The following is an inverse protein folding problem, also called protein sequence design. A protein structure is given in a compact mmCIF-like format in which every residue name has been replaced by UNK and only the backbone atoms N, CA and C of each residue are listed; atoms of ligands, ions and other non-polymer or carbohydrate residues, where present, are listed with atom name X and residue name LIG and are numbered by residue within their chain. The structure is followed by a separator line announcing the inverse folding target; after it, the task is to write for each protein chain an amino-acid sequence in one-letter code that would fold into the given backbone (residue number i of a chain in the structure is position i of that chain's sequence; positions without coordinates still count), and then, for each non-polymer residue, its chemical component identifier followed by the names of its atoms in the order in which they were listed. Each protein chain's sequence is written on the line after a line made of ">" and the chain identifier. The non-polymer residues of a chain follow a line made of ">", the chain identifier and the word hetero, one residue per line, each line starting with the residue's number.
data_IF_618963050173
#
_entry.id   IF_618963050173
#
_cell.length_a   1.000
_cell.length_b   1.000
_cell.length_c   1.000
_cell.angle_alpha   90.00
_cell.angle_beta   90.00
_cell.angle_gamma   90.00
#
_symmetry.space_group_name_H-M   'P 1'
#
loop_
_entity.id
_entity.type
_entity.pdbx_description
1 polymer ?
#
# COMPACT_ATOMS: atom_id res chain seq x y z
N UNK A 1 5.85 6.22 14.03
CA UNK A 1 4.82 7.27 13.65
C UNK A 1 5.55 7.03 12.04
N UNK A 2 4.24 7.65 11.10
CA UNK A 2 4.54 8.41 9.98
C UNK A 2 3.53 9.76 10.19
N UNK A 3 4.94 10.84 9.49
CA UNK A 3 4.29 12.35 9.29
C UNK A 3 4.50 13.10 8.20
N UNK A 4 3.88 13.72 7.72
CA UNK A 4 4.22 15.09 6.33
C UNK A 4 3.96 15.98 7.02
N UNK A 5 4.56 17.17 5.97
CA UNK A 5 4.67 18.55 6.29
C UNK A 5 3.53 18.65 4.96
N UNK A 6 2.53 20.04 4.56
CA UNK A 6 1.76 19.64 3.56
C UNK A 6 2.44 19.18 2.74
N UNK A 7 1.50 17.85 1.43
CA UNK A 7 1.83 17.46 0.15
C UNK A 7 1.03 17.95 -0.96
N UNK A 8 1.67 18.57 -1.58
CA UNK A 8 1.18 18.78 -3.30
C UNK A 8 1.80 18.17 -4.05
N UNK A 9 0.79 17.47 -5.14
CA UNK A 9 1.12 16.27 -6.08
C UNK A 9 0.62 16.88 -7.67
N UNK A 10 1.74 17.15 -7.85
CA UNK A 10 1.70 18.11 -9.61
C UNK A 10 1.56 16.68 -10.39
N UNK A 11 0.60 17.05 -11.34
CA UNK A 11 0.71 16.05 -12.81
C UNK A 11 1.23 17.15 -14.08
N UNK A 12 2.31 16.72 -14.13
CA UNK A 12 3.81 18.48 -15.32
C UNK A 12 3.63 19.15 -14.29
N UNK A 13 2.98 20.83 -13.93
CA UNK A 13 3.33 22.05 -13.37
C UNK A 13 1.96 21.91 -12.89
N UNK A 14 0.75 21.36 -13.43
CA UNK A 14 -0.61 21.76 -12.70
C UNK A 14 -0.66 20.82 -11.39
N UNK A 15 -1.33 21.41 -10.27
CA UNK A 15 -1.70 20.83 -9.16
C UNK A 15 -2.69 19.89 -8.73
N UNK A 16 -2.20 18.62 -8.92
CA UNK A 16 -3.24 17.54 -9.31
C UNK A 16 -4.04 17.26 -7.50
N UNK A 17 -3.63 17.32 -6.25
CA UNK A 17 -3.94 17.06 -4.91
C UNK A 17 -2.73 17.94 -4.42
N UNK A 18 -3.86 18.50 -3.08
CA UNK A 18 -2.79 19.06 -1.88
C UNK A 18 -4.04 18.49 -0.87
N UNK A 19 -2.63 17.58 0.09
CA UNK A 19 -2.93 17.43 1.49
C UNK A 19 -2.00 17.94 2.61
N UNK A 20 -3.24 18.46 3.42
CA UNK A 20 -2.94 18.83 4.65
C UNK A 20 -1.54 18.31 5.61
N UNK A 21 -0.68 19.05 6.88
CA UNK A 21 0.39 17.86 7.07
C UNK A 21 -0.71 16.41 7.73
N UNK A 22 0.28 15.27 7.60
CA UNK A 22 -0.68 14.08 7.98
C UNK A 22 0.46 13.74 9.55
N UNK A 23 -0.54 12.95 9.88
CA UNK A 23 0.05 12.28 11.10
C UNK A 23 -0.53 10.71 11.16
N UNK A 24 0.35 9.46 11.42
CA UNK A 24 -0.09 8.24 11.76
C UNK A 24 0.54 8.00 12.87
N UNK A 25 -0.09 7.39 13.82
CA UNK A 25 0.63 7.01 14.73
C UNK A 25 1.37 5.63 14.71
N UNK A 26 1.87 4.52 15.23
CA UNK A 26 2.32 3.39 15.10
C UNK A 26 0.98 2.09 15.50
N UNK A 27 0.04 1.70 14.72
CA UNK A 27 -0.40 0.79 14.70
C UNK A 27 -1.66 1.45 14.51
N UNK A 28 -1.87 2.46 13.72
CA UNK A 28 -2.93 3.07 13.36
C UNK A 28 -3.14 3.34 11.84
N UNK A 29 -4.14 2.98 11.56
CA UNK A 29 -4.58 2.83 10.01
C UNK A 29 -5.28 4.14 9.53
N UNK A 30 -4.91 5.40 8.70
CA UNK A 30 -5.47 6.50 8.17
C UNK A 30 -6.05 6.31 6.54
N UNK A 31 -7.19 6.54 6.93
CA UNK A 31 -7.87 6.30 5.03
C UNK A 31 -7.89 7.65 4.57
N UNK A 32 -7.78 7.13 3.27
CA UNK A 32 -7.88 8.06 2.56
C UNK A 32 -9.04 8.34 1.16
N UNK A 33 -9.89 8.82 1.30
CA UNK A 33 -11.22 8.42 -0.11
C UNK A 33 -11.19 10.11 -0.64
N UNK A 34 -11.82 9.84 -1.74
CA UNK A 34 -11.83 10.42 -2.99
C UNK A 34 -12.18 9.83 -4.10
N UNK A 35 -12.80 11.19 -4.84
CA UNK A 35 -13.51 10.23 -6.45
C UNK A 35 -11.77 9.97 -7.47
N UNK A 36 -12.43 8.59 -8.36
CA UNK A 36 -11.66 8.01 -9.09
C UNK A 36 -10.87 9.22 -9.77
N UNK A 37 -9.35 8.84 -10.21
CA UNK A 37 -8.75 9.81 -10.93
C UNK A 37 -8.24 11.10 -10.37
N UNK A 38 -8.19 11.62 -9.00
CA UNK A 38 -7.69 12.31 -8.34
C UNK A 38 -6.42 11.92 -7.54
N UNK A 39 -5.68 10.83 -8.35
CA UNK A 39 -4.40 10.93 -7.87
C UNK A 39 -3.84 10.09 -6.56
N UNK A 40 -5.09 9.35 -5.67
CA UNK A 40 -4.64 8.86 -4.74
C UNK A 40 -3.41 7.83 -5.16
N UNK A 41 -3.38 7.10 -6.17
CA UNK A 41 -2.02 5.83 -6.03
C UNK A 41 -1.26 5.97 -6.18
N UNK A 42 -1.30 7.63 -7.02
CA UNK A 42 -0.10 8.06 -7.41
C UNK A 42 0.61 8.66 -6.31
N UNK A 43 -0.30 9.45 -5.35
CA UNK A 43 0.20 10.13 -3.97
C UNK A 43 1.22 8.74 -3.17
N UNK A 44 0.80 7.59 -3.34
CA UNK A 44 1.23 6.27 -2.34
C UNK A 44 2.32 6.23 -3.07
N UNK A 45 2.95 6.07 -4.93
CA UNK A 45 3.56 5.78 -5.34
C UNK A 45 5.05 6.82 -4.89
N UNK A 46 4.32 8.28 -4.92
CA UNK A 46 4.94 9.25 -4.24
C UNK A 46 5.66 8.81 -3.01
N UNK A 47 4.54 8.46 -1.97
CA UNK A 47 5.52 8.47 -0.35
C UNK A 47 6.27 7.55 -0.86
N UNK A 48 6.14 6.13 -1.31
CA UNK A 48 6.82 4.82 -1.30
C UNK A 48 8.47 4.91 -2.20
N UNK A 49 8.67 6.49 -3.03
CA UNK A 49 9.58 6.87 -3.71
C UNK A 49 9.35 5.87 -5.08
N UNK A 50 8.32 5.11 -5.61
CA UNK A 50 8.72 4.83 -6.66
C UNK A 50 7.81 5.18 -7.57
N UNK A 51 8.12 6.81 -7.84
CA UNK A 51 7.58 7.46 -8.81
C UNK A 51 8.62 7.40 -9.95
N UNK A 52 8.50 7.23 -11.37
CA UNK A 52 9.59 7.20 -12.34
C UNK A 52 10.47 8.48 -12.10
N UNK A 53 11.66 8.65 -12.21
CA UNK A 53 12.60 9.54 -12.68
C UNK A 53 12.43 10.26 -13.59
N UNK A 54 11.97 11.69 -13.91
CA UNK A 54 11.25 12.70 -15.33
C UNK A 54 10.04 12.32 -15.35
N UNK A 55 9.14 11.58 -14.28
CA UNK A 55 7.96 11.18 -15.41
C UNK A 55 6.86 12.58 -14.86
N UNK A 56 5.72 12.77 -15.47
CA UNK A 56 4.67 13.90 -15.47
C UNK A 56 4.17 14.24 -13.76
N UNK A 57 4.71 13.31 -12.88
CA UNK A 57 3.93 13.12 -11.61
C UNK A 57 5.13 13.33 -10.87
N UNK A 58 5.28 14.76 -10.17
CA UNK A 58 5.99 15.09 -8.66
C UNK A 58 5.15 15.17 -7.35
N UNK A 59 5.91 15.62 -6.77
CA UNK A 59 5.35 15.56 -5.19
C UNK A 59 6.48 16.31 -4.67
N UNK A 60 5.43 17.45 -3.73
CA UNK A 60 6.35 18.52 -2.82
C UNK A 60 6.08 18.11 -1.57
N UNK A 61 7.10 18.92 -0.33
CA UNK A 61 6.39 18.46 0.79
C UNK A 61 7.39 17.14 1.53
N UNK A 62 7.95 17.14 2.88
CA UNK A 62 8.17 16.44 3.58
C UNK A 62 7.45 15.01 4.17
N UNK A 63 8.37 14.10 4.16
CA UNK A 63 7.71 13.22 4.25
C UNK A 63 8.74 12.31 5.57
N UNK A 64 8.13 12.34 7.07
CA UNK A 64 9.20 11.60 7.73
C UNK A 64 8.48 10.32 8.52
N UNK A 65 9.18 9.29 8.69
CA UNK A 65 9.26 8.33 9.02
C UNK A 65 9.97 8.09 11.10
N UNK A 66 9.05 8.33 11.52
CA UNK A 66 9.66 8.99 12.85
C UNK A 66 10.67 10.07 13.31
N UNK A 67 12.13 10.37 12.84
CA UNK A 67 12.82 11.32 13.20
C UNK A 67 13.73 10.91 11.78
N UNK A 68 13.23 10.36 10.98
CA UNK A 68 13.96 10.07 9.74
C UNK A 68 13.36 10.67 8.39
N UNK A 69 13.79 11.65 7.61
CA UNK A 69 12.98 12.07 6.51
C UNK A 69 13.12 10.89 5.25
N UNK A 70 11.94 10.74 4.64
CA UNK A 70 11.94 9.89 3.76
C UNK A 70 12.28 10.75 2.30
N UNK A 71 11.75 11.92 1.88
CA UNK A 71 11.82 12.53 0.69
C UNK A 71 12.74 11.98 -0.15
N UNK A 72 14.43 12.59 0.50
CA UNK A 72 15.44 12.26 -0.32
C UNK A 72 15.95 10.87 -0.70
N UNK A 73 15.35 10.07 0.32
CA UNK A 73 16.00 8.53 -0.08
C UNK A 73 15.33 7.92 -0.97
N UNK A 74 16.32 6.83 -1.85
CA UNK A 74 15.68 6.01 -3.02
C UNK A 74 14.16 4.63 -1.80
N UNK A 75 13.68 4.17 -2.89
CA UNK A 75 12.81 3.37 -2.37
C UNK A 75 12.80 1.93 -1.66
N UNK A 76 14.25 1.91 -1.61
CA UNK A 76 14.88 0.40 -0.74
C UNK A 76 15.21 1.16 0.47
N UNK A 77 15.48 2.35 0.85
CA UNK A 77 15.87 2.85 1.82
C UNK A 77 15.31 3.74 3.03
N UNK A 78 13.80 3.55 2.44
CA UNK A 78 12.63 4.21 3.21
C UNK A 78 11.84 3.56 4.06
N UNK A 79 12.07 1.94 3.93
CA UNK A 79 11.53 1.53 5.02
C UNK A 79 9.62 1.34 4.80
N UNK A 80 8.96 1.68 3.82
CA UNK A 80 7.81 1.47 3.41
C UNK A 80 7.46 0.32 2.51
N UNK A 81 6.73 -0.29 3.18
CA UNK A 81 5.96 -1.28 2.05
C UNK A 81 4.79 -0.43 1.57
N UNK A 82 4.69 -1.16 0.27
CA UNK A 82 3.51 -0.57 -0.61
C UNK A 82 2.89 -2.09 -1.33
N UNK A 83 1.39 -1.94 -1.13
CA UNK A 83 0.48 -3.14 -1.79
C UNK A 83 -0.25 -1.82 -3.00
N UNK A 84 0.01 -2.28 -4.22
CA UNK A 84 -0.91 -1.51 -5.22
C UNK A 84 -1.80 -2.37 -5.70
N UNK A 85 -2.74 -1.71 -6.24
CA UNK A 85 -4.43 -2.45 -6.99
C UNK A 85 -3.85 -3.73 -7.76
N UNK A 86 -2.80 -3.59 -8.53
CA UNK A 86 -2.31 -4.94 -9.13
C UNK A 86 -1.25 -5.82 -8.17
N UNK A 87 -1.61 -6.85 -8.45
CA UNK A 87 -0.94 -7.76 -7.20
C UNK A 87 0.53 -8.29 -7.27
N UNK A 88 1.01 -7.63 -8.63
CA UNK A 88 2.39 -7.81 -8.66
C UNK A 88 3.69 -8.79 -8.32
N UNK A 89 2.47 -10.29 -8.56
CA UNK A 89 3.37 -11.81 -8.27
C UNK A 89 4.17 -11.95 -9.31
N UNK A 90 5.54 -12.04 -8.96
CA UNK A 90 6.56 -12.79 -10.03
C UNK A 90 6.23 -13.98 -10.60
N UNK A 91 5.91 -13.75 -11.46
CA UNK A 91 5.16 -14.72 -12.40
C UNK A 91 5.83 -16.23 -12.46
N UNK A 92 7.18 -16.58 -12.44
CA UNK A 92 7.87 -17.24 -12.33
C UNK A 92 8.25 -18.09 -10.97
N UNK A 93 8.20 -17.15 -10.12
CA UNK A 93 7.87 -17.81 -8.42
C UNK A 93 7.13 -18.72 -8.24
N UNK A 94 7.15 -19.72 -7.21
CA UNK A 94 5.81 -20.13 -6.84
C UNK A 94 5.59 -18.64 -5.61
N UNK A 95 4.19 -19.44 -5.30
CA UNK A 95 3.20 -18.48 -3.97
C UNK A 95 4.35 -18.59 -2.76
N UNK A 96 4.94 -19.70 -2.37
CA UNK A 96 5.97 -19.34 -1.03
C UNK A 96 7.18 -18.87 -1.26
N UNK A 97 8.02 -18.68 -3.07
CA UNK A 97 9.07 -18.07 -2.96
C UNK A 97 8.66 -16.53 -2.62
N UNK A 98 7.31 -16.06 -3.80
CA UNK A 98 7.08 -14.50 -3.36
C UNK A 98 6.90 -14.29 -2.28
N UNK A 99 6.50 -15.00 -1.26
CA UNK A 99 6.69 -14.91 -0.12
C UNK A 99 7.60 -14.28 0.98
N UNK A 100 8.77 -15.46 0.43
CA UNK A 100 9.63 -15.56 1.02
C UNK A 100 11.02 -14.17 0.48
N UNK A 101 10.86 -13.77 -1.24
CA UNK A 101 11.33 -12.66 -1.38
C UNK A 101 11.19 -11.33 -1.00
N UNK A 102 10.35 -11.23 -0.54
CA UNK A 102 9.82 -10.23 0.22
C UNK A 102 10.20 -10.12 1.87
N UNK A 103 10.82 -11.37 2.61
CA UNK A 103 11.38 -11.19 4.04
C UNK A 103 12.66 -10.67 3.78
N UNK A 104 12.48 -10.23 5.21
CA UNK A 104 13.86 -9.28 5.71
C UNK A 104 15.09 -9.97 5.86
N UNK A 105 16.05 -9.78 6.14
CA UNK A 105 17.53 -10.20 5.11
C UNK A 105 18.17 -10.91 6.39
N UNK A 106 17.74 -10.10 7.71
CA UNK A 106 17.49 -10.82 9.49
C UNK A 106 17.11 -12.34 9.66
N UNK A 107 16.02 -12.69 8.58
CA UNK A 107 15.25 -14.03 8.54
C UNK A 107 16.29 -14.86 7.82
N UNK A 108 17.82 -15.81 8.73
CA UNK A 108 18.14 -16.65 7.70
C UNK A 108 18.07 -17.75 7.58
N UNK A 109 18.40 -18.53 6.66
CA UNK A 109 17.99 -20.12 6.23
C UNK A 109 16.93 -20.09 5.58
N UNK A 110 16.99 -20.95 4.14
CA UNK A 110 15.84 -21.32 3.43
C UNK A 110 14.61 -21.69 4.55
N UNK A 111 15.08 -23.18 4.83
CA UNK A 111 14.06 -23.67 5.83
C UNK A 111 13.27 -22.56 6.65
N UNK A 112 13.81 -21.43 7.59
CA UNK A 112 13.15 -20.96 8.17
C UNK A 112 12.11 -20.06 7.29
N UNK A 113 12.59 -19.70 6.34
CA UNK A 113 11.90 -18.64 5.31
C UNK A 113 10.77 -19.61 4.70
N UNK A 114 11.18 -20.94 4.43
CA UNK A 114 10.01 -21.72 3.90
C UNK A 114 9.03 -21.77 5.25
N UNK A 115 9.24 -22.39 6.11
CA UNK A 115 8.29 -22.50 7.72
C UNK A 115 7.45 -21.26 7.58
N UNK A 116 8.25 -19.60 7.74
CA UNK A 116 7.53 -18.40 8.09
C UNK A 116 6.32 -18.56 6.91
N UNK A 117 6.62 -18.49 5.51
CA UNK A 117 6.15 -18.51 4.25
C UNK A 117 4.58 -19.23 4.21
N UNK A 118 5.01 -20.68 5.24
CA UNK A 118 3.47 -21.87 4.79
C UNK A 118 2.83 -21.21 6.15
N UNK A 119 3.50 -20.94 7.41
CA UNK A 119 2.50 -20.43 8.37
C UNK A 119 1.62 -19.25 8.05
N UNK A 120 2.64 -18.07 7.05
CA UNK A 120 1.76 -17.20 6.93
C UNK A 120 0.17 -17.60 5.78
N UNK A 121 0.56 -18.30 4.86
CA UNK A 121 -0.53 -19.22 3.97
C UNK A 121 -1.51 -19.82 5.01
N UNK A 122 -1.26 -20.23 5.82
CA UNK A 122 -2.30 -21.07 6.52
C UNK A 122 -3.23 -20.19 7.55
N UNK A 123 -2.50 -19.01 7.68
CA UNK A 123 -3.09 -17.93 8.52
C UNK A 123 -4.94 -17.62 7.51
N UNK A 124 -4.37 -17.56 6.22
CA UNK A 124 -5.29 -16.85 5.69
C UNK A 124 -5.84 -17.96 4.86
N UNK A 125 -5.83 -19.47 4.65
CA UNK A 125 -6.09 -20.86 4.32
C UNK A 125 -6.07 -20.96 2.66
N UNK A 126 -4.46 -20.50 2.59
CA UNK A 126 -3.91 -20.77 1.28
C UNK A 126 -2.59 -21.93 1.23
N UNK A 127 -2.91 -22.53 2.39
CA UNK A 127 -1.60 -23.69 2.62
C UNK A 127 -1.91 -24.30 1.27
N UNK A 128 -2.87 -25.10 1.29
CA UNK A 128 -2.44 -25.87 -0.45
C UNK A 128 -2.23 -25.29 -1.70
N UNK A 129 -2.05 -24.01 -1.72
CA UNK A 129 -1.42 -23.16 -2.48
C UNK A 129 0.05 -22.58 -2.54
N UNK A 130 1.19 -23.43 -1.94
CA UNK A 130 2.40 -22.55 -1.35
C UNK A 130 2.85 -23.29 -2.45
N UNK A 131 3.22 -24.40 -3.52
CA UNK A 131 3.89 -24.55 -4.26
C UNK A 131 3.07 -24.18 -5.87
N UNK A 132 2.24 -23.28 -5.83
CA UNK A 132 1.99 -23.20 -7.05
C UNK A 132 2.26 -21.91 -7.85
N UNK A 133 2.45 -21.18 -9.24
CA UNK A 133 2.05 -20.27 -10.01
C UNK A 133 0.77 -19.32 -9.26
N UNK A 134 1.70 -18.25 -9.39
CA UNK A 134 0.99 -17.27 -9.28
C UNK A 134 -0.54 -17.26 -10.19
N UNK A 135 -0.23 -17.69 -11.83
CA UNK A 135 -1.10 -17.87 -12.99
C UNK A 135 -2.18 -19.06 -12.44
N UNK A 136 -2.07 -19.76 -11.48
CA UNK A 136 -2.95 -20.96 -11.16
C UNK A 136 -3.71 -20.29 -10.24
N UNK A 137 -3.92 -18.94 -9.28
CA UNK A 137 -4.17 -18.55 -8.75
C UNK A 137 -6.05 -17.61 -8.67
N UNK A 138 -7.24 -17.79 -8.37
CA UNK A 138 -7.83 -16.77 -8.32
C UNK A 138 -7.55 -15.28 -7.71
N UNK A 139 -8.35 -14.33 -8.74
CA UNK A 139 -8.03 -12.97 -8.18
C UNK A 139 -7.62 -12.44 -6.70
N UNK A 140 -8.93 -12.78 -5.89
CA UNK A 140 -9.01 -12.88 -4.09
C UNK A 140 -7.76 -13.55 -3.61
N UNK A 141 -6.96 -14.63 -4.55
CA UNK A 141 -5.99 -15.57 -3.85
C UNK A 141 -4.72 -14.67 -4.09
N UNK A 142 -4.37 -14.19 -5.45
CA UNK A 142 -3.30 -13.23 -5.61
C UNK A 142 -3.27 -11.91 -4.59
N UNK A 143 -4.40 -11.21 -4.46
CA UNK A 143 -4.66 -10.12 -3.34
C UNK A 143 -3.98 -10.77 -2.07
N UNK A 144 -4.54 -11.68 -2.00
CA UNK A 144 -4.01 -12.33 0.01
C UNK A 144 -2.16 -12.46 -0.23
N UNK A 145 -1.96 -12.85 -0.66
CA UNK A 145 -0.68 -13.55 -1.00
C UNK A 145 0.42 -12.53 -1.58
N UNK A 146 -0.13 -11.15 -1.83
CA UNK A 146 0.80 -9.71 -2.68
C UNK A 146 0.53 -9.03 -1.05
N UNK A 147 -0.09 -9.38 -0.35
CA UNK A 147 -0.30 -8.52 0.97
C UNK A 147 0.23 -9.00 1.93
N UNK A 148 0.49 -10.57 2.28
CA UNK A 148 1.23 -11.36 3.23
C UNK A 148 2.83 -10.97 2.66
N UNK A 149 2.85 -10.75 1.59
CA UNK A 149 4.41 -10.66 0.91
C UNK A 149 4.34 -9.35 1.80
N UNK A 150 3.76 -7.97 1.31
CA UNK A 150 4.19 -6.59 1.98
C UNK A 150 4.11 -6.66 3.61
N UNK A 151 3.16 -7.82 4.40
CA UNK A 151 3.60 -8.02 5.59
C UNK A 151 4.56 -8.16 5.87
N UNK A 152 4.91 -9.26 5.27
CA UNK A 152 6.14 -10.33 5.77
C UNK A 152 7.82 -10.02 5.31
N UNK A 153 7.68 -8.20 4.70
CA UNK A 153 8.46 -7.72 4.30
C UNK A 153 8.75 -6.73 5.93
N UNK A 154 8.20 -6.51 6.89
CA UNK A 154 8.37 -6.29 7.99
C UNK A 154 8.58 -4.64 7.92
N UNK A 155 7.73 -4.16 7.03
CA UNK A 155 7.81 -2.14 6.68
C UNK A 155 7.42 -1.74 7.92
N UNK A 156 7.87 -0.98 8.46
CA UNK A 156 8.21 0.59 9.48
C UNK A 156 7.08 1.48 8.72
N UNK A 157 6.30 1.37 7.75
CA UNK A 157 5.12 2.19 7.53
C UNK A 157 4.30 1.11 6.01
N UNK A 158 2.91 1.34 5.85
CA UNK A 158 2.51 0.60 5.05
C UNK A 158 1.19 1.41 4.43
N UNK A 159 1.46 1.08 2.77
CA UNK A 159 0.77 2.00 1.93
C UNK A 159 0.05 1.01 1.07
N UNK A 160 -1.43 0.76 1.47
CA UNK A 160 -2.29 0.02 0.76
C UNK A 160 -3.50 1.22 -0.38
N UNK A 161 -2.94 0.13 -1.48
CA UNK A 161 -4.00 0.98 -2.60
C UNK A 161 -5.25 -0.26 -2.81
N UNK A 162 -6.00 -0.35 -2.30
CA UNK A 162 -7.90 -1.06 -2.93
C UNK A 162 -7.80 -2.50 -2.27
N UNK A 163 -7.04 -2.70 -0.98
CA UNK A 163 -6.28 -4.24 -0.60
C UNK A 163 -7.16 -5.40 -0.55
N UNK A 164 -8.67 -4.88 -0.32
CA UNK A 164 -9.74 -5.79 -0.82
C UNK A 164 -10.90 -6.03 -1.52
N UNK A 165 -10.16 -4.84 -2.08
CA UNK A 165 -11.31 -4.90 -3.51
C UNK A 165 -11.84 -5.85 -4.57
N UNK A 166 -10.52 -6.92 -4.41
CA UNK A 166 -10.82 -8.18 -5.55
C UNK A 166 -11.23 -9.25 -4.53
N UNK A 167 -11.90 -9.16 -3.28
CA UNK A 167 -12.49 -9.98 -2.00
C UNK A 167 -13.62 -10.58 -2.26
N UNK A 168 -14.56 -11.42 -2.24
CA UNK A 168 -15.90 -11.65 -1.73
C UNK A 168 -15.91 -11.17 -0.52
N UNK A 169 -16.87 -10.46 -0.27
CA UNK A 169 -17.68 -9.92 1.11
C UNK A 169 -16.99 -10.62 2.83
N UNK A 170 -17.51 -12.34 2.97
CA UNK A 170 -17.40 -12.72 3.76
C UNK A 170 -15.63 -12.99 4.11
N UNK A 171 -15.06 -13.52 2.95
CA UNK A 171 -13.43 -13.38 3.16
C UNK A 171 -12.49 -12.00 3.51
N UNK A 172 -13.93 -10.99 2.58
CA UNK A 172 -13.09 -9.66 3.09
C UNK A 172 -13.11 -9.44 4.60
N UNK A 173 -14.23 -9.45 4.83
CA UNK A 173 -14.49 -9.04 6.57
C UNK A 173 -13.24 -9.44 7.46
N UNK A 174 -13.05 -10.88 7.36
CA UNK A 174 -11.75 -11.78 8.00
C UNK A 174 -10.81 -11.40 7.41
N UNK A 175 -10.10 -11.26 6.23
CA UNK A 175 -8.99 -10.41 6.02
C UNK A 175 -9.05 -9.33 6.37
N UNK A 176 -9.69 -8.34 6.35
CA UNK A 176 -9.67 -6.67 6.84
C UNK A 176 -9.13 -6.98 8.23
N UNK A 177 -10.26 -7.77 9.40
CA UNK A 177 -9.54 -8.11 10.95
C UNK A 177 -7.98 -8.24 10.88
N UNK A 178 -7.80 -9.20 10.16
CA UNK A 178 -6.60 -10.15 10.19
C UNK A 178 -5.38 -8.97 9.62
N UNK A 179 -5.45 -8.19 9.05
CA UNK A 179 -4.60 -7.21 8.62
C UNK A 179 -4.50 -6.12 9.30
N UNK A 180 -5.82 -5.59 10.12
CA UNK A 180 -5.87 -4.55 11.06
C UNK A 180 -5.20 -4.95 11.99
N UNK A 181 -5.62 -6.37 12.55
CA UNK A 181 -5.03 -6.65 14.35
C UNK A 181 -2.96 -6.48 13.81
N UNK A 182 -2.63 -7.36 12.81
CA UNK A 182 -1.25 -7.24 12.05
C UNK A 182 -0.77 -5.98 12.60
N UNK A 183 -1.01 -5.38 11.47
CA UNK A 183 -0.78 -3.65 11.93
C UNK A 183 -0.40 -2.89 13.12
N UNK A 184 -1.60 -3.20 14.20
CA UNK A 184 -1.87 -2.94 15.33
C UNK A 184 -0.59 -3.33 16.62
N UNK A 185 -0.73 -4.74 16.17
CA UNK A 185 0.36 -5.78 17.09
C UNK A 185 1.81 -5.64 16.80
N UNK A 186 2.13 -5.19 15.46
CA UNK A 186 3.20 -4.83 14.78
C UNK A 186 3.19 -3.17 15.20
N UNK A 187 2.48 -2.34 15.54
CA UNK A 187 2.59 -0.91 15.78
C UNK A 187 3.37 -0.37 14.39
N UNK A 188 2.49 -0.98 13.16
CA UNK A 188 3.05 -0.09 12.16
C UNK A 188 1.74 0.59 11.53
N UNK A 189 2.34 1.95 11.48
CA UNK A 189 1.37 3.10 11.05
C UNK A 189 0.91 2.64 9.07
N UNK A 190 -0.18 3.08 8.73
CA UNK A 190 -0.39 2.76 7.83
C UNK A 190 -1.45 3.84 7.16
N UNK A 191 -1.67 3.58 5.57
CA UNK A 191 -2.27 4.56 4.80
C UNK A 191 -3.35 3.57 3.65
N UNK A 192 -4.39 3.77 4.34
CA UNK A 192 -5.15 2.95 2.89
C UNK A 192 -6.23 3.97 2.29
N UNK A 193 -5.34 3.75 1.04
CA UNK A 193 -6.55 4.22 -0.28
C UNK A 193 -8.14 2.93 -0.24
N UNK A 194 -9.43 3.47 -0.47
CA UNK A 194 -9.96 2.92 -0.49
C UNK A 194 -11.55 4.04 -0.99
N UNK A 195 -12.58 3.31 -1.71
CA UNK A 195 -13.78 3.73 -1.85
C UNK A 195 -15.17 3.22 -1.40
N UNK A 196 -14.62 2.20 -0.68
CA UNK A 196 -15.79 1.85 0.40
C UNK A 196 -15.82 1.58 1.80
N UNK A 197 -16.11 2.50 2.45
CA UNK A 197 -16.16 3.02 3.56
C UNK A 197 -15.98 1.83 5.07
N UNK A 198 -16.74 0.89 4.36
CA UNK A 198 -16.66 -0.69 5.18
C UNK A 198 -15.06 -1.65 5.26
N UNK A 199 -14.35 -0.98 4.91
CA UNK A 199 -13.06 -0.99 4.38
C UNK A 199 -11.68 -0.05 5.52
N UNK A 200 -12.83 0.97 6.13
CA UNK A 200 -12.09 1.86 6.71
C UNK A 200 -12.13 1.43 7.87
N UNK A 201 -11.12 1.19 9.18
CA UNK A 201 -10.67 1.31 10.55
C UNK A 201 -11.31 2.44 11.32
N UNK A 202 -10.83 3.60 10.71
CA UNK A 202 -10.84 4.68 11.58
C UNK A 202 -10.58 6.33 10.83
N UNK A 203 -9.86 6.55 11.14
CA UNK A 203 -9.85 7.75 10.64
C UNK A 203 -9.77 8.02 9.12
N UNK A 204 -11.12 8.69 8.71
CA UNK A 204 -11.24 9.17 7.13
C UNK A 204 -10.69 10.40 6.36
N UNK A 205 -9.76 10.50 5.43
CA UNK A 205 -9.61 11.94 5.26
C UNK A 205 -9.95 11.65 3.65
N UNK A 206 -11.03 13.14 3.33
CA UNK A 206 -11.48 13.34 2.17
C UNK A 206 -10.57 14.25 1.44
N UNK A 207 -10.28 13.41 -0.30
CA UNK A 207 -9.94 14.10 -0.92
C UNK A 207 -10.55 14.79 -1.77
N UNK A 208 -10.03 16.26 -1.63
CA UNK A 208 -10.62 17.12 -2.68
C UNK A 208 -9.53 17.63 -3.21
N UNK A 209 -10.12 16.81 -4.73
CA UNK A 209 -9.10 17.45 -6.11
C UNK A 209 -9.40 18.99 -6.34
N UNK A 210 -8.37 19.83 -6.43
CA UNK A 210 -8.16 20.87 -7.21
C UNK A 210 -9.44 21.45 -7.98
N UNK A 211 -10.18 22.66 -7.58
CA UNK A 211 -11.60 22.77 -9.10
C UNK A 211 -10.77 22.94 -9.94
N UNK A 212 -11.36 22.17 -11.11
CA UNK A 212 -10.62 22.39 -12.35
C UNK A 212 -11.24 23.83 -12.91
N UNK A 213 -10.34 24.83 -13.24
CA UNK A 213 -11.32 26.18 -13.59
C UNK A 213 -12.13 25.52 -15.21
N UNK A 214 -13.37 25.72 -14.83
CA UNK A 214 -13.89 25.56 -16.34
C UNK A 214 -13.55 26.79 -17.09
N UNK A 215 -13.37 26.04 -17.99
CA UNK A 215 -12.86 26.34 -19.26
C UNK A 215 -14.09 27.19 -19.97
N UNK A 216 -14.17 28.51 -20.19
CA UNK A 216 -15.61 29.47 -20.96
C UNK A 216 -15.50 28.84 -22.05
N UNK A 217 -16.09 27.50 -22.17
CA UNK A 217 -16.69 27.53 -23.63
C UNK A 217 -17.09 29.03 -24.40
N UNK A 218 -16.24 29.91 -25.41
CA UNK A 218 -16.99 30.61 -25.97
C UNK A 218 -16.85 29.94 -27.00
N UNK A 219 -18.49 29.68 -27.06
CA UNK A 219 -19.19 29.12 -28.70
C UNK A 219 -18.42 30.77 -29.39
N UNK A 220 -18.06 30.74 -30.29
CA UNK A 220 -18.11 31.19 -31.73
C UNK A 220 -18.59 30.83 -32.50
#
# INVERSE_FOLDING_TARGET
>A
MLHTSTLTLFLDDAPLLTLPPLRVVPGEVLTLMGPSGCGKSSLLAALAGVLPPGGPIRLTGDILLGARRLTPLPPQERGVGILFQDDLLFAHLTVAENLMFGMPAHLKGMAARQTRAREALAEVGLEAQVDKLPGALSGGQKARVSLLRALLAEPRALLLDEPFSRLDKPLRAAFRTLVFERLRTQAIPALLVTHDEEDAPGTILQLIPPAIPEEEHHLV
#
